data_IF_971834173287
#
_entry.id   IF_971834173287
#
_cell.length_a   1.000
_cell.length_b   1.000
_cell.length_c   1.000
_cell.angle_alpha   90.00
_cell.angle_beta   90.00
_cell.angle_gamma   90.00
#
_symmetry.space_group_name_H-M   'P 1'
#
loop_
_entity.id
_entity.type
_entity.pdbx_description
1 polymer ?
#
# COMPACT_ATOMS: atom_id res chain seq x y z
N UNK A 1 -10.25 -25.37 -24.82
CA UNK A 1 -9.38 -24.90 -23.50
C UNK A 1 -8.03 -25.39 -24.05
N UNK A 2 -7.19 -24.66 -24.17
CA UNK A 2 -5.58 -24.51 -24.33
C UNK A 2 -4.55 -24.69 -23.02
N UNK A 3 -3.86 -26.06 -22.66
CA UNK A 3 -2.82 -25.68 -21.32
C UNK A 3 -1.85 -24.81 -21.34
N UNK A 4 -1.64 -24.03 -19.98
CA UNK A 4 -0.66 -22.99 -20.22
C UNK A 4 0.71 -23.80 -20.24
N UNK A 5 1.55 -23.26 -20.68
CA UNK A 5 3.08 -23.71 -21.51
C UNK A 5 3.95 -23.05 -19.84
N UNK A 6 5.04 -23.75 -19.53
CA UNK A 6 5.76 -23.80 -18.82
C UNK A 6 6.59 -22.14 -18.79
N UNK A 7 6.65 -21.82 -20.53
CA UNK A 7 7.38 -20.73 -21.13
C UNK A 7 6.52 -20.01 -20.92
N UNK A 8 5.05 -19.50 -21.47
CA UNK A 8 4.07 -18.85 -20.92
C UNK A 8 3.91 -18.49 -19.38
N UNK A 9 4.08 -19.29 -18.39
CA UNK A 9 4.14 -18.91 -16.88
C UNK A 9 5.45 -17.72 -16.59
N UNK A 10 6.85 -18.27 -17.43
CA UNK A 10 8.04 -17.70 -17.48
C UNK A 10 7.51 -15.92 -17.56
N UNK A 11 6.88 -15.63 -18.62
CA UNK A 11 6.07 -14.24 -19.28
C UNK A 11 5.10 -13.67 -18.39
N UNK A 12 4.22 -14.25 -17.49
CA UNK A 12 3.55 -13.69 -17.07
C UNK A 12 3.88 -13.04 -16.39
N UNK A 13 3.87 -11.42 -16.48
CA UNK A 13 3.99 -10.20 -15.26
C UNK A 13 2.76 -10.41 -13.99
N UNK A 14 3.20 -10.12 -13.12
CA UNK A 14 2.51 -10.49 -11.90
C UNK A 14 2.54 -8.98 -11.33
N UNK A 15 2.97 -8.17 -11.58
CA UNK A 15 2.82 -6.76 -11.20
C UNK A 15 2.14 -6.19 -11.97
N UNK A 16 1.49 -4.53 -11.15
CA UNK A 16 0.93 -3.73 -11.92
C UNK A 16 1.56 -2.30 -11.59
N UNK A 17 1.64 -1.43 -12.50
CA UNK A 17 1.95 -0.09 -12.12
C UNK A 17 0.83 0.71 -11.79
N UNK A 18 1.11 1.42 -10.80
CA UNK A 18 0.34 2.29 -9.50
C UNK A 18 0.69 3.32 -9.84
N UNK A 19 0.03 5.01 -10.03
CA UNK A 19 0.52 5.66 -9.43
C UNK A 19 0.05 5.80 -8.03
N UNK A 20 1.00 6.34 -6.88
CA UNK A 20 0.64 6.50 -5.99
C UNK A 20 0.48 8.57 -5.95
N UNK A 21 0.13 9.09 -4.78
CA UNK A 21 -0.10 10.23 -4.33
C UNK A 21 1.38 11.27 -4.66
N UNK A 22 1.36 11.95 -4.57
CA UNK A 22 2.27 13.23 -4.85
C UNK A 22 3.26 13.22 -3.32
N UNK A 23 4.45 13.54 -3.65
CA UNK A 23 5.02 13.10 -1.89
C UNK A 23 4.64 14.46 -0.90
N UNK A 24 4.44 16.06 -1.99
CA UNK A 24 4.15 17.01 -1.77
C UNK A 24 3.26 17.70 -2.62
N UNK A 25 2.40 18.60 -1.91
CA UNK A 25 0.92 19.32 -2.83
C UNK A 25 1.44 19.87 -4.22
N UNK A 26 0.74 19.43 -5.40
CA UNK A 26 1.06 19.91 -6.67
C UNK A 26 2.63 19.69 -6.99
N UNK A 27 3.18 18.31 -6.23
CA UNK A 27 4.37 17.27 -6.77
C UNK A 27 3.98 16.59 -8.03
N UNK A 28 4.91 15.67 -8.05
CA UNK A 28 4.93 14.52 -9.35
C UNK A 28 4.41 13.50 -8.28
N UNK A 29 2.87 12.48 -9.29
CA UNK A 29 2.91 11.44 -8.79
C UNK A 29 3.85 10.06 -8.53
N UNK A 30 3.81 9.58 -7.28
CA UNK A 30 4.97 8.41 -7.28
C UNK A 30 4.64 7.14 -7.91
N UNK A 31 4.77 7.05 -9.26
CA UNK A 31 4.90 5.38 -9.69
C UNK A 31 6.00 4.65 -9.24
N UNK A 32 5.38 3.60 -9.03
CA UNK A 32 5.59 2.40 -8.27
C UNK A 32 5.31 0.90 -9.69
N UNK A 33 5.87 -0.16 -9.80
CA UNK A 33 5.38 -1.45 -9.48
C UNK A 33 5.08 -2.05 -8.57
N UNK A 34 4.04 -2.60 -8.54
CA UNK A 34 2.99 -3.08 -7.10
C UNK A 34 2.39 -4.32 -7.81
N UNK A 35 2.69 -5.66 -6.62
CA UNK A 35 1.84 -6.62 -6.69
C UNK A 35 0.93 -6.64 -5.68
N UNK A 36 0.08 -7.61 -6.09
CA UNK A 36 -0.89 -7.90 -5.33
C UNK A 36 -0.78 -8.81 -4.16
N UNK A 37 -0.92 -8.68 -3.27
CA UNK A 37 -0.14 -9.66 -1.93
C UNK A 37 -1.48 -10.97 -1.39
N UNK A 38 -1.18 -11.85 -1.59
CA UNK A 38 -1.55 -13.11 -1.20
C UNK A 38 -1.70 -13.14 0.07
N UNK A 39 -2.81 -12.70 0.88
CA UNK A 39 -2.94 -12.91 2.34
C UNK A 39 -2.83 -14.01 3.13
N UNK A 40 -2.98 -15.16 2.45
CA UNK A 40 -3.46 -16.57 3.06
C UNK A 40 -1.96 -17.02 3.14
N UNK A 41 -1.00 -16.26 2.03
CA UNK A 41 0.18 -17.03 1.83
C UNK A 41 0.95 -16.50 2.57
N UNK A 42 1.20 -14.98 2.72
CA UNK A 42 1.52 -14.30 3.85
C UNK A 42 1.25 -15.01 5.83
N UNK A 43 0.17 -14.87 5.65
CA UNK A 43 -0.29 -15.43 7.18
C UNK A 43 0.79 -17.30 7.23
N UNK A 44 0.01 -18.12 6.11
CA UNK A 44 1.09 -19.28 6.27
C UNK A 44 2.32 -19.13 5.98
N UNK A 45 2.94 -18.27 5.99
CA UNK A 45 4.48 -18.10 5.36
C UNK A 45 5.19 -17.19 6.67
N UNK A 46 4.25 -17.28 7.64
CA UNK A 46 4.53 -16.25 8.76
C UNK A 46 5.41 -15.17 8.63
N UNK A 47 4.84 -14.23 7.31
CA UNK A 47 5.41 -12.78 7.61
C UNK A 47 4.59 -11.69 7.99
N UNK A 48 2.80 -12.59 8.34
CA UNK A 48 2.42 -11.95 9.64
C UNK A 48 2.51 -12.25 10.93
N UNK A 49 3.04 -11.19 11.57
CA UNK A 49 3.09 -12.04 12.96
C UNK A 49 1.82 -12.37 13.87
N UNK A 50 1.87 -13.35 14.46
CA UNK A 50 0.69 -13.90 15.18
C UNK A 50 -0.14 -12.40 16.13
N UNK A 51 0.85 -11.53 16.52
CA UNK A 51 0.34 -10.44 16.76
C UNK A 51 -0.64 -9.62 16.11
N UNK A 52 -0.58 -9.83 14.85
CA UNK A 52 -1.27 -9.16 13.56
C UNK A 52 -2.32 -9.84 12.78
N UNK A 53 -2.29 -11.29 13.29
CA UNK A 53 -3.64 -11.77 12.65
C UNK A 53 -4.85 -11.55 12.28
N UNK A 54 -5.52 -10.73 14.07
CA UNK A 54 -6.30 -10.57 13.63
C UNK A 54 -6.89 -9.59 12.90
N UNK A 55 -5.70 -8.43 12.73
CA UNK A 55 -6.02 -7.18 11.40
C UNK A 55 -6.03 -7.73 11.03
N UNK A 56 -5.37 -8.51 10.47
CA UNK A 56 -4.92 -9.67 8.95
C UNK A 56 -6.18 -9.71 8.51
N UNK A 57 -6.62 -10.47 9.40
CA UNK A 57 -8.32 -11.27 8.92
C UNK A 57 -9.29 -10.16 8.78
N UNK A 58 -9.18 -8.99 9.58
CA UNK A 58 -10.14 -8.31 9.53
C UNK A 58 -10.05 -7.10 8.17
N UNK A 59 -8.88 -7.08 8.07
CA UNK A 59 -8.54 -6.31 6.49
C UNK A 59 -8.77 -7.23 5.28
N UNK A 60 -8.99 -8.62 5.23
CA UNK A 60 -9.00 -9.17 4.43
C UNK A 60 -10.46 -9.75 4.12
N UNK A 61 -11.42 -9.19 5.28
CA UNK A 61 -12.68 -9.43 5.38
C UNK A 61 -13.51 -8.40 4.49
N UNK A 62 -12.45 -7.40 4.45
CA UNK A 62 -13.29 -5.43 4.37
C UNK A 62 -13.43 -4.82 5.35
N UNK A 63 -13.37 -5.17 6.22
CA UNK A 63 -13.57 -5.00 7.93
C UNK A 63 -13.31 -3.17 8.41
N UNK A 64 -12.04 -2.51 7.32
CA UNK A 64 -11.59 -0.94 7.38
C UNK A 64 -12.50 -0.34 8.12
N UNK A 65 -13.52 0.22 8.42
CA UNK A 65 -14.54 0.82 8.95
C UNK A 65 -14.79 0.50 10.49
N UNK A 66 -14.56 -0.80 11.03
CA UNK A 66 -14.23 -1.26 12.13
C UNK A 66 -13.52 -1.25 12.68
N UNK A 67 -11.97 -1.33 11.56
CA UNK A 67 -10.95 -1.01 12.00
C UNK A 67 -10.36 0.28 12.47
N UNK A 68 -10.78 1.26 11.83
CA UNK A 68 -10.80 2.49 12.05
C UNK A 68 -11.61 3.04 13.84
N UNK A 69 -12.28 2.27 13.96
CA UNK A 69 -13.30 2.51 15.04
C UNK A 69 -12.72 1.42 16.43
N UNK A 70 -11.54 0.97 15.91
CA UNK A 70 -10.65 0.23 17.21
C UNK A 70 -9.75 1.43 17.70
N UNK A 71 -8.83 1.90 16.57
CA UNK A 71 -8.12 2.66 16.80
C UNK A 71 -7.83 3.56 17.69
N UNK A 72 -9.05 4.79 17.01
CA UNK A 72 -8.97 5.64 18.06
C UNK A 72 -9.27 5.64 19.49
N UNK A 73 -9.86 4.96 19.85
CA UNK A 73 -10.06 3.86 20.98
C UNK A 73 -8.54 3.14 21.73
N UNK A 74 -7.58 3.02 21.59
CA UNK A 74 -6.69 2.38 21.67
C UNK A 74 -5.72 2.45 20.72
N UNK A 75 -4.40 3.09 21.56
CA UNK A 75 -2.91 3.16 20.73
C UNK A 75 -2.40 1.73 20.52
N UNK A 76 -2.48 0.90 21.17
CA UNK A 76 -2.55 -0.54 20.92
C UNK A 76 -2.94 -0.97 19.40
N UNK A 77 -4.19 -0.97 19.16
CA UNK A 77 -4.55 -0.84 18.04
C UNK A 77 -4.41 -0.17 16.83
N UNK A 78 -3.83 1.01 17.21
CA UNK A 78 -3.14 1.50 16.04
C UNK A 78 -2.00 1.60 15.78
N UNK A 79 -0.70 1.08 16.45
CA UNK A 79 0.38 0.33 16.72
C UNK A 79 0.42 -0.90 15.55
N UNK A 80 -0.86 -1.55 15.67
CA UNK A 80 -0.85 -3.10 14.91
C UNK A 80 -1.38 -2.40 13.80
N UNK A 81 -2.32 -1.83 13.10
CA UNK A 81 -2.84 -1.42 12.52
C UNK A 81 -1.36 -1.03 11.24
N UNK A 82 -0.92 0.41 11.61
CA UNK A 82 0.70 0.77 11.52
C UNK A 82 1.75 -0.21 11.01
N UNK A 83 1.62 -1.34 11.97
CA UNK A 83 2.65 -2.55 11.59
C UNK A 83 2.22 -2.99 10.68
N UNK A 84 0.98 -3.50 10.54
CA UNK A 84 0.14 -4.46 9.30
C UNK A 84 0.74 -3.71 8.41
N UNK A 85 0.37 -2.13 7.63
CA UNK A 85 0.16 -1.10 6.77
C UNK A 85 1.65 -1.74 6.55
N UNK A 86 2.20 -1.46 7.33
CA UNK A 86 4.20 -1.24 6.66
C UNK A 86 4.53 -3.11 6.04
N UNK A 87 4.02 -4.27 6.33
CA UNK A 87 3.84 -5.04 5.99
C UNK A 87 3.40 -5.27 4.57
N UNK A 88 2.30 -4.85 4.75
CA UNK A 88 1.78 -4.58 3.11
C UNK A 88 2.32 -3.64 2.36
N UNK A 89 2.79 -2.78 2.50
CA UNK A 89 3.60 -2.08 1.59
C UNK A 89 5.30 -2.81 1.27
N UNK A 90 5.47 -3.44 2.16
CA UNK A 90 7.06 -4.08 2.05
C UNK A 90 6.79 -5.39 1.04
N UNK A 91 5.75 -5.94 1.46
CA UNK A 91 5.09 -7.09 -0.05
C UNK A 91 4.55 -6.66 -1.50
N UNK A 92 3.99 -5.33 -1.14
CA UNK A 92 2.98 -4.80 -2.53
C UNK A 92 4.11 -4.19 -3.10
N UNK A 93 5.29 -3.26 -2.70
CA UNK A 93 6.10 -2.47 -3.76
C UNK A 93 7.36 -3.59 -4.27
N UNK A 94 7.49 -3.53 -5.34
CA UNK A 94 8.25 -4.36 -6.30
C UNK A 94 9.26 -3.53 -6.72
N UNK A 95 9.06 -2.06 -7.09
CA UNK A 95 10.13 -1.14 -7.99
C UNK A 95 9.18 0.22 -7.90
N UNK A 96 9.77 0.91 -7.03
CA UNK A 96 11.02 0.60 -6.06
C UNK A 96 10.61 -0.06 -5.12
N UNK A 97 11.07 -1.22 -4.26
CA UNK A 97 11.10 -1.15 -3.44
C UNK A 97 11.17 -0.46 -2.41
N UNK A 98 10.71 -0.82 -0.94
CA UNK A 98 10.67 -0.61 0.69
C UNK A 98 12.42 -0.23 0.87
N UNK A 99 13.52 -1.32 0.40
CA UNK A 99 14.72 -0.97 0.18
C UNK A 99 15.35 -0.35 -0.58
N UNK A 100 14.53 0.05 -1.50
CA UNK A 100 15.62 1.30 -2.78
C UNK A 100 14.99 2.91 -2.27
N UNK A 101 13.72 2.78 -0.92
CA UNK A 101 13.64 4.40 -0.56
C UNK A 101 14.99 4.04 0.89
N UNK A 102 14.36 2.59 1.25
CA UNK A 102 15.50 3.14 2.47
C UNK A 102 17.05 3.03 2.00
N UNK A 103 17.55 2.61 0.47
CA UNK A 103 19.00 3.21 0.28
C UNK A 103 18.71 4.37 -0.37
N UNK A 104 17.69 5.31 -0.69
CA UNK A 104 17.47 6.61 -1.08
C UNK A 104 17.86 7.40 -0.03
N UNK A 105 17.01 7.24 1.11
CA UNK A 105 16.95 8.01 2.73
C UNK A 105 18.82 8.19 2.74
N UNK A 106 19.24 6.69 3.13
CA UNK A 106 21.18 6.88 3.20
C UNK A 106 21.86 7.70 2.32
N UNK A 107 21.32 8.00 1.00
CA UNK A 107 21.73 8.79 0.38
C UNK A 107 21.23 10.59 0.74
N UNK A 108 20.01 10.88 0.85
CA UNK A 108 19.63 11.74 1.26
C UNK A 108 19.87 11.98 2.58
N UNK A 109 19.88 11.33 3.73
CA UNK A 109 21.11 11.48 4.84
C UNK A 109 22.36 12.58 5.13
N UNK A 110 23.08 11.56 4.04
CA UNK A 110 24.91 11.85 3.77
C UNK A 110 25.00 13.76 3.43
N UNK A 111 23.32 14.09 2.54
CA UNK A 111 23.50 15.44 2.03
C UNK A 111 22.58 16.22 2.61
N UNK A 112 22.33 15.73 4.07
CA UNK A 112 21.97 16.89 5.07
C UNK A 112 20.32 17.24 5.17
N UNK A 113 19.56 15.92 4.25
CA UNK A 113 18.67 16.34 3.54
C UNK A 113 17.46 15.26 4.20
N UNK A 114 16.00 15.73 4.89
CA UNK A 114 15.01 15.24 5.12
C UNK A 114 14.90 13.56 4.43
N UNK A 115 14.47 12.94 5.27
CA UNK A 115 14.29 11.40 4.70
C UNK A 115 12.98 11.36 4.23
N UNK A 116 12.69 10.70 3.08
CA UNK A 116 11.54 10.74 2.52
C UNK A 116 10.71 9.10 3.01
N UNK A 117 9.79 10.29 3.21
CA UNK A 117 8.51 8.88 4.25
C UNK A 117 6.98 8.71 3.50
N UNK A 118 7.01 7.71 3.36
CA UNK A 118 5.44 7.30 2.77
C UNK A 118 4.29 8.13 3.37
N UNK A 119 3.58 9.19 2.89
CA UNK A 119 2.49 9.89 3.17
C UNK A 119 1.31 8.75 3.68
N UNK A 120 0.71 8.99 4.72
CA UNK A 120 -0.51 8.49 5.35
C UNK A 120 -1.81 8.18 3.80
N UNK A 121 -1.81 9.12 2.66
CA UNK A 121 -2.45 8.98 1.91
C UNK A 121 -1.65 7.71 1.00
N UNK A 122 -0.44 8.03 0.74
CA UNK A 122 0.16 6.72 -0.09
C UNK A 122 -0.43 5.77 0.28
N UNK A 123 0.22 5.20 1.57
CA UNK A 123 -0.17 4.54 2.50
C UNK A 123 -1.42 3.87 2.41
N UNK A 124 -2.78 4.57 2.49
CA UNK A 124 -3.95 3.98 2.21
C UNK A 124 -4.36 3.46 0.77
N UNK A 125 -3.63 4.36 -0.09
CA UNK A 125 -3.79 3.94 -1.80
C UNK A 125 -2.75 2.31 -1.79
N UNK A 126 -2.03 2.28 -1.71
CA UNK A 126 -1.11 0.71 -1.00
C UNK A 126 -2.38 -0.23 -0.36
N UNK A 127 -2.45 0.34 0.57
CA UNK A 127 -3.79 -0.89 1.33
C UNK A 127 -5.14 -0.69 0.62
N UNK A 128 -5.40 0.06 -0.13
CA UNK A 128 -6.64 0.05 -1.20
C UNK A 128 -6.24 -1.41 -2.35
N UNK A 129 -5.31 -0.77 -2.92
CA UNK A 129 -4.50 -1.65 -4.00
C UNK A 129 -4.41 -3.00 -3.52
N UNK A 130 -4.12 -3.38 -2.63
CA UNK A 130 -3.71 -4.42 -1.45
C UNK A 130 -4.89 -5.63 -1.63
N UNK A 131 -5.93 -4.79 -1.44
CA UNK A 131 -7.18 -5.52 -1.17
C UNK A 131 -7.96 -6.00 -2.57
N UNK A 132 -8.20 -4.81 -3.78
CA UNK A 132 -8.92 -4.65 -4.87
C UNK A 132 -8.16 -4.97 -6.06
N UNK A 133 -6.70 -4.64 -6.13
CA UNK A 133 -6.70 -4.39 -7.20
C UNK A 133 -6.27 -3.17 -8.11
N UNK A 134 -5.58 -2.91 -8.90
CA UNK A 134 -5.51 -1.83 -9.91
C UNK A 134 -7.45 -0.89 -9.77
N UNK A 135 -8.13 -1.77 -10.01
CA UNK A 135 -9.13 -0.96 -10.56
C UNK A 135 -9.86 -0.64 -9.27
N UNK A 136 -9.58 0.01 -8.49
CA UNK A 136 -10.00 0.18 -6.97
C UNK A 136 -9.42 1.76 -6.84
N UNK A 137 -8.06 1.83 -7.46
CA UNK A 137 -7.36 3.41 -7.50
C UNK A 137 -8.51 4.23 -8.27
N UNK A 138 -8.88 3.89 -9.59
CA UNK A 138 -9.79 4.60 -10.03
C UNK A 138 -10.94 4.76 -9.37
N UNK A 139 -11.30 4.43 -8.11
CA UNK A 139 -12.81 4.85 -7.11
C UNK A 139 -12.24 5.54 -6.18
N UNK A 140 -10.86 5.83 -5.91
CA UNK A 140 -10.00 6.34 -5.02
C UNK A 140 -9.56 7.87 -5.68
N UNK A 141 -9.17 8.24 -6.83
CA UNK A 141 -8.98 8.89 -7.69
C UNK A 141 -10.21 9.92 -8.01
N UNK A 142 -11.16 9.16 -8.33
CA UNK A 142 -12.57 9.88 -8.59
C UNK A 142 -13.44 10.98 -7.34
N UNK A 143 -12.96 10.45 -6.22
CA UNK A 143 -13.34 11.10 -4.91
C UNK A 143 -12.14 11.76 -4.17
N UNK A 144 -10.61 11.73 -4.88
CA UNK A 144 -10.07 12.95 -4.61
C UNK A 144 -10.47 14.00 -5.09
N UNK A 145 -10.69 14.29 -6.65
CA UNK A 145 -10.72 15.17 -7.47
C UNK A 145 -12.47 15.83 -6.88
N UNK A 146 -13.41 15.24 -6.08
CA UNK A 146 -14.27 15.73 -6.27
C UNK A 146 -14.64 16.43 -4.55
N UNK A 147 -13.34 15.98 -4.28
CA UNK A 147 -12.67 16.70 -2.42
C UNK A 147 -12.30 18.20 -2.70
N UNK A 148 -11.54 18.02 -3.72
CA UNK A 148 -11.23 18.90 -4.39
C UNK A 148 -12.21 20.59 -4.95
N UNK A 149 -12.79 19.65 -5.64
CA UNK A 149 -13.92 20.89 -6.30
C UNK A 149 -14.83 21.77 -5.58
N UNK A 150 -15.50 20.51 -3.61
CA UNK A 150 -15.94 21.30 -3.12
C UNK A 150 -15.03 22.49 -2.03
N UNK A 151 -13.79 22.04 -1.97
CA UNK A 151 -12.96 23.37 -1.19
C UNK A 151 -13.10 24.62 -2.11
N UNK A 152 -13.11 24.74 -3.37
CA UNK A 152 -12.95 25.88 -4.03
C UNK A 152 -14.20 26.58 -4.22
N UNK A 153 -15.54 26.53 -3.68
CA UNK A 153 -16.40 26.37 -3.56
C UNK A 153 -16.94 27.58 -2.09
N UNK A 154 -15.92 27.86 -1.34
CA UNK A 154 -16.18 28.42 -0.16
C UNK A 154 -15.34 30.04 0.18
#
# INVERSE_FOLDING_TARGET
MRITSLEELEKIDTCDEIELPPFKEGGKPFCVKAKKPNMMQLITTGKIPNSLLSIAMDLFNGKMGELANKSTKNDKALKEIMSMMNVLTEVCLVEPSVKDIENVNKKRKENNLEPLVLTEEQLLCILTYSQNGVKALESFRSNEQRSEDNKSSK
#
